data_IF_400594652876
#
_entry.id   IF_400594652876
#
_cell.length_a   1.000
_cell.length_b   1.000
_cell.length_c   1.000
_cell.angle_alpha   90.00
_cell.angle_beta   90.00
_cell.angle_gamma   90.00
#
_symmetry.space_group_name_H-M   'P 1'
#
loop_
_entity.id
_entity.type
_entity.pdbx_description
1 polymer ?
#
# COMPACT_ATOMS: atom_id res chain seq x y z
N UNK A 1 11.99 -19.01 7.73
CA UNK A 1 11.55 -17.62 7.50
C UNK A 1 10.02 -17.47 8.09
N UNK A 2 10.51 -16.21 8.76
CA UNK A 2 9.14 -16.06 9.43
C UNK A 2 7.71 -15.55 8.64
N UNK A 3 6.61 -16.17 8.54
CA UNK A 3 5.88 -15.79 7.52
C UNK A 3 5.44 -14.40 8.71
N UNK A 4 5.10 -13.53 8.06
CA UNK A 4 4.20 -12.27 8.18
C UNK A 4 2.86 -12.07 7.81
N UNK A 5 2.56 -12.10 8.20
CA UNK A 5 0.90 -12.11 7.31
C UNK A 5 0.17 -10.53 7.22
N UNK A 6 -0.74 -9.95 5.84
CA UNK A 6 -1.21 -8.69 6.17
C UNK A 6 -2.52 -8.69 4.99
N UNK A 7 -3.05 -8.15 5.12
CA UNK A 7 -4.33 -7.76 3.54
C UNK A 7 -3.89 -6.39 3.56
N UNK A 8 -3.82 -6.25 2.61
CA UNK A 8 -3.68 -4.74 1.97
C UNK A 8 -4.73 -4.82 0.77
N UNK A 9 -5.51 -3.85 0.39
CA UNK A 9 -6.34 -3.31 -0.57
C UNK A 9 -5.96 -1.84 -1.36
N UNK A 10 -5.88 -1.93 -2.73
CA UNK A 10 -6.00 -0.38 -3.32
C UNK A 10 -7.15 -0.36 -4.10
N UNK A 11 -7.82 0.63 -4.14
CA UNK A 11 -9.44 1.10 -5.36
C UNK A 11 -9.04 2.27 -5.61
N UNK A 12 -9.08 2.54 -7.43
CA UNK A 12 -9.43 3.15 -8.52
C UNK A 12 -10.56 3.66 -8.32
N UNK A 13 -10.89 5.28 -7.49
CA UNK A 13 -12.54 5.27 -7.71
C UNK A 13 -12.97 6.63 -8.88
N UNK A 14 -13.72 7.22 -8.91
CA UNK A 14 -14.30 8.16 -9.74
C UNK A 14 -13.37 9.73 -9.67
N UNK A 15 -13.56 9.79 -8.01
CA UNK A 15 -12.93 11.23 -7.41
C UNK A 15 -11.66 10.42 -6.34
N UNK A 16 -10.97 9.75 -6.66
CA UNK A 16 -10.49 9.12 -4.99
C UNK A 16 -9.64 7.93 -5.45
N UNK A 17 -8.41 7.58 -4.84
CA UNK A 17 -8.03 6.26 -4.76
C UNK A 17 -8.25 5.82 -2.82
N UNK A 18 -8.58 4.98 -2.74
CA UNK A 18 -8.90 4.34 -1.56
C UNK A 18 -7.16 3.47 -1.48
N UNK A 19 -6.99 3.34 0.01
CA UNK A 19 -5.95 2.42 0.40
C UNK A 19 -6.67 1.83 1.73
N UNK A 20 -6.48 0.54 1.78
CA UNK A 20 -6.94 -0.19 3.55
C UNK A 20 -6.32 -0.98 3.80
N UNK A 21 -5.81 -1.57 4.91
CA UNK A 21 -5.23 -2.89 5.37
C UNK A 21 -5.32 -2.90 6.65
N UNK A 22 -5.68 -4.34 7.17
CA UNK A 22 -5.37 -4.75 8.22
C UNK A 22 -4.38 -4.21 8.99
N UNK A 23 -4.54 -4.33 10.80
CA UNK A 23 -3.87 -4.17 11.86
C UNK A 23 -2.94 -5.00 13.05
N UNK A 24 -2.86 -6.30 12.11
CA UNK A 24 -2.21 -7.49 12.57
C UNK A 24 -0.82 -7.44 12.36
N UNK A 25 0.15 -7.18 13.10
CA UNK A 25 1.11 -7.67 12.67
C UNK A 25 1.79 -9.30 13.70
N UNK A 26 2.22 -10.05 12.96
CA UNK A 26 2.84 -11.41 13.39
C UNK A 26 3.99 -11.76 13.24
N UNK A 27 4.41 -13.16 14.20
CA UNK A 27 5.86 -13.19 13.86
C UNK A 27 5.52 -14.93 13.59
N UNK A 28 5.45 -15.19 12.92
CA UNK A 28 5.15 -17.25 12.54
C UNK A 28 3.81 -17.14 12.88
N UNK A 29 3.51 -18.08 13.70
CA UNK A 29 2.09 -18.07 14.56
C UNK A 29 1.53 -17.47 15.61
N UNK A 30 2.26 -16.31 16.18
CA UNK A 30 2.37 -15.47 17.06
C UNK A 30 1.97 -14.22 16.71
N UNK A 31 1.08 -13.57 17.57
CA UNK A 31 0.60 -11.89 17.31
C UNK A 31 1.61 -11.52 17.72
N UNK A 32 2.26 -10.41 17.15
CA UNK A 32 3.04 -9.72 18.11
C UNK A 32 3.09 -7.93 18.10
N UNK A 33 1.75 -7.97 16.85
CA UNK A 33 1.04 -6.47 17.46
C UNK A 33 -0.25 -6.56 16.38
N UNK A 34 -1.02 -6.12 17.63
CA UNK A 34 -2.42 -5.42 17.14
C UNK A 34 -3.06 -3.95 16.81
N UNK A 35 -1.97 -3.68 16.35
CA UNK A 35 -2.22 -1.71 16.26
C UNK A 35 -1.06 -1.93 15.23
N UNK A 36 -0.45 -2.49 14.62
CA UNK A 36 0.60 -2.19 13.78
C UNK A 36 -0.13 -1.05 12.72
N UNK A 37 0.12 -0.22 12.68
CA UNK A 37 0.48 0.72 11.16
C UNK A 37 0.96 0.23 9.93
N UNK A 38 -0.15 -0.11 8.65
CA UNK A 38 0.30 -0.52 7.72
C UNK A 38 -0.12 0.51 6.72
N UNK A 39 -0.75 1.20 6.80
CA UNK A 39 -0.95 2.53 6.10
C UNK A 39 -0.29 3.71 6.31
N UNK A 40 0.73 4.41 5.53
CA UNK A 40 1.38 5.32 5.70
C UNK A 40 1.44 6.46 4.55
N UNK A 41 1.19 7.58 4.92
CA UNK A 41 1.22 8.87 4.31
C UNK A 41 2.72 9.32 4.47
N UNK A 42 3.17 9.18 3.24
CA UNK A 42 4.70 9.87 2.63
C UNK A 42 4.70 10.64 2.15
N UNK A 43 3.94 12.01 2.08
CA UNK A 43 4.03 13.13 1.58
C UNK A 43 2.50 13.70 1.60
N UNK A 44 2.62 15.14 1.26
CA UNK A 44 1.35 15.32 1.35
C UNK A 44 0.46 14.76 0.11
N UNK A 45 0.91 14.63 -1.35
CA UNK A 45 0.47 14.32 -2.03
C UNK A 45 0.36 12.34 -2.22
N UNK A 46 0.91 11.70 -1.22
CA UNK A 46 1.23 10.48 -1.68
C UNK A 46 1.45 9.47 -0.20
N UNK A 47 0.53 8.20 -0.42
CA UNK A 47 0.47 7.26 0.53
C UNK A 47 0.35 5.96 0.26
N UNK A 48 1.14 4.84 1.04
CA UNK A 48 1.41 3.65 0.83
C UNK A 48 1.04 2.68 1.58
N UNK A 49 0.70 1.35 1.37
CA UNK A 49 0.11 0.32 2.10
C UNK A 49 1.74 -0.66 2.17
N UNK A 50 1.84 -1.43 3.14
CA UNK A 50 3.10 -2.12 3.31
C UNK A 50 2.52 -3.76 3.41
N UNK A 51 3.09 -4.63 2.82
CA UNK A 51 2.83 -5.90 3.48
C UNK A 51 4.69 -6.60 2.97
N UNK A 52 4.58 -7.73 4.10
CA UNK A 52 5.91 -8.43 3.94
C UNK A 52 7.02 -7.79 5.61
N UNK A 53 8.24 -7.95 5.09
CA UNK A 53 9.04 -7.63 6.77
C UNK A 53 8.97 -6.30 7.06
N UNK A 54 8.74 -6.47 8.15
CA UNK A 54 8.63 -4.97 8.98
C UNK A 54 9.36 -4.45 9.06
N UNK A 55 10.49 -4.35 9.30
CA UNK A 55 11.63 -3.97 9.26
C UNK A 55 12.26 -3.47 8.04
N UNK A 56 12.03 -4.16 6.86
CA UNK A 56 12.43 -3.67 5.39
C UNK A 56 11.31 -2.56 4.79
N UNK A 57 10.08 -2.49 5.38
CA UNK A 57 9.28 -2.04 5.17
C UNK A 57 9.41 -0.35 5.73
N UNK A 58 9.52 -0.54 6.83
CA UNK A 58 10.38 0.84 7.79
C UNK A 58 11.32 1.49 7.09
N UNK A 59 12.28 0.49 6.78
CA UNK A 59 13.48 1.54 6.59
C UNK A 59 12.82 2.45 5.14
N UNK A 60 12.17 1.65 3.89
CA UNK A 60 12.03 1.76 2.70
C UNK A 60 10.89 3.04 2.85
N UNK A 61 10.12 3.24 4.15
CA UNK A 61 9.30 4.25 4.06
C UNK A 61 10.22 5.76 4.23
N UNK A 62 11.02 5.52 4.95
CA UNK A 62 12.08 6.81 5.90
C UNK A 62 12.83 6.94 4.53
N UNK A 63 12.93 6.02 3.68
CA UNK A 63 14.30 6.42 2.27
C UNK A 63 13.34 7.15 1.51
N UNK A 64 12.19 6.80 1.16
CA UNK A 64 11.14 7.45 0.32
C UNK A 64 10.63 8.82 0.53
N UNK A 65 10.36 8.93 1.88
CA UNK A 65 10.10 10.00 2.28
C UNK A 65 11.40 11.32 2.32
N UNK A 66 12.38 10.84 2.67
CA UNK A 66 13.89 11.84 2.64
C UNK A 66 14.07 11.74 1.34
N UNK A 67 13.75 11.10 0.13
CA UNK A 67 14.15 11.19 -1.07
C UNK A 67 13.29 12.10 -1.82
N UNK A 68 11.97 11.84 -1.72
CA UNK A 68 10.56 12.63 -2.34
C UNK A 68 11.00 14.01 -1.65
N UNK A 69 11.51 14.45 -0.26
CA UNK A 69 11.26 15.89 0.10
C UNK A 69 12.66 16.50 -0.44
N UNK A 70 13.65 15.72 -0.80
CA UNK A 70 15.19 16.27 -1.24
C UNK A 70 14.75 16.61 -2.56
N UNK A 71 13.94 15.71 -3.47
CA UNK A 71 13.40 15.62 -4.77
C UNK A 71 13.18 17.81 -5.27
N UNK A 72 11.83 17.42 -4.28
CA UNK A 72 10.94 18.91 -4.11
C UNK A 72 12.12 20.02 -3.82
N UNK A 73 13.01 19.40 -2.78
CA UNK A 73 13.97 20.83 -2.29
C UNK A 73 14.98 21.52 -3.40
N UNK A 74 15.25 20.23 -4.05
CA UNK A 74 16.55 20.81 -5.09
C UNK A 74 15.95 21.11 -6.51
N UNK A 75 14.65 20.62 -6.86
CA UNK A 75 14.17 21.07 -8.28
C UNK A 75 13.36 21.86 -7.86
N UNK A 76 12.58 22.27 -6.79
CA UNK A 76 11.49 23.35 -6.41
C UNK A 76 10.06 22.88 -7.03
N UNK A 77 10.11 21.34 -7.56
CA UNK A 77 9.04 21.05 -7.92
C UNK A 77 8.38 19.72 -7.36
N UNK A 78 6.89 19.41 -7.20
CA UNK A 78 6.39 18.26 -6.46
C UNK A 78 6.66 17.12 -7.52
N UNK A 79 7.32 16.04 -7.00
CA UNK A 79 7.26 14.66 -7.48
C UNK A 79 5.93 14.70 -7.75
N UNK A 80 6.09 13.87 -10.04
CA UNK A 80 4.78 13.33 -10.35
C UNK A 80 4.85 11.79 -9.56
N UNK A 81 3.62 11.31 -9.42
CA UNK A 81 3.19 10.06 -8.79
C UNK A 81 4.18 8.60 -9.44
N UNK A 82 4.59 8.86 -10.72
CA UNK A 82 5.20 8.22 -11.69
C UNK A 82 6.71 8.09 -11.23
N UNK A 83 7.02 9.35 -10.86
CA UNK A 83 8.61 9.49 -10.32
C UNK A 83 8.78 8.90 -8.88
N UNK A 84 7.95 9.33 -7.96
CA UNK A 84 7.64 8.22 -6.88
C UNK A 84 7.29 7.05 -6.86
N UNK A 85 6.50 6.42 -8.05
CA UNK A 85 6.60 5.08 -8.10
C UNK A 85 8.24 4.41 -8.46
N UNK A 86 8.45 4.90 -9.32
CA UNK A 86 10.62 4.56 -9.88
C UNK A 86 11.10 4.85 -8.70
N UNK A 87 11.22 5.66 -7.85
CA UNK A 87 12.07 5.74 -7.25
C UNK A 87 12.10 4.72 -6.04
N UNK A 88 11.10 4.78 -5.25
CA UNK A 88 10.01 3.56 -4.37
C UNK A 88 10.71 1.86 -4.66
N UNK A 89 10.20 1.75 -6.54
CA UNK A 89 10.89 0.98 -7.26
C UNK A 89 12.45 0.20 -7.30
N UNK A 90 13.18 1.04 -7.15
CA UNK A 90 14.62 1.05 -7.43
C UNK A 90 15.00 1.14 -6.01
N UNK A 91 14.83 1.90 -4.79
CA UNK A 91 14.80 1.26 -3.55
C UNK A 91 14.74 -0.58 -3.16
N UNK A 92 13.29 -0.58 -3.71
CA UNK A 92 13.04 -1.99 -3.71
C UNK A 92 13.98 -2.68 -4.20
N UNK A 93 14.13 -2.93 -5.87
CA UNK A 93 15.17 -3.20 -6.49
C UNK A 93 16.37 -3.23 -5.91
N UNK A 94 17.33 -2.46 -5.37
CA UNK A 94 18.32 -2.72 -4.58
C UNK A 94 18.57 -3.25 -3.29
N UNK A 95 17.49 -3.10 -2.62
CA UNK A 95 16.81 -3.82 -1.32
C UNK A 95 17.29 -5.28 -1.47
N UNK A 96 16.45 -6.07 -2.52
CA UNK A 96 16.21 -7.64 -2.84
C UNK A 96 17.48 -8.18 -3.20
N UNK A 97 17.80 -7.27 -4.23
CA UNK A 97 19.14 -7.52 -4.94
C UNK A 97 20.79 -7.80 -4.07
N UNK A 98 20.46 -7.14 -2.69
CA UNK A 98 22.09 -6.84 -1.93
C UNK A 98 21.89 -8.34 -1.73
N UNK A 99 23.19 -8.70 -1.54
CA UNK A 99 23.86 -9.88 -0.84
C UNK A 99 23.15 -9.97 0.43
N UNK A 100 22.32 -10.88 0.84
CA UNK A 100 22.10 -11.40 2.33
C UNK A 100 21.74 -12.38 2.73
N UNK A 101 21.49 -13.32 3.86
CA UNK A 101 21.30 -14.52 4.24
C UNK A 101 19.44 -13.84 4.59
N UNK A 102 19.16 -12.83 4.64
CA UNK A 102 18.22 -12.52 4.95
C UNK A 102 17.45 -11.54 3.91
N UNK A 103 17.15 -11.64 2.33
CA UNK A 103 16.46 -10.62 1.43
C UNK A 103 15.42 -10.03 2.14
N UNK A 104 15.75 -9.07 1.40
CA UNK A 104 14.60 -7.69 2.30
C UNK A 104 13.20 -7.66 1.46
N UNK A 105 12.25 -7.76 1.43
CA UNK A 105 11.20 -8.02 1.25
C UNK A 105 9.99 -7.57 1.43
N UNK A 106 9.39 -6.67 0.65
CA UNK A 106 8.07 -5.60 0.86
C UNK A 106 7.81 -5.06 -0.08
N UNK A 107 6.66 -5.25 0.09
CA UNK A 107 5.42 -4.87 -1.38
C UNK A 107 4.61 -3.99 -0.62
N UNK A 108 4.46 -2.71 -1.88
CA UNK A 108 3.90 -1.43 -1.35
C UNK A 108 3.13 -1.36 -2.65
N UNK A 109 1.66 -1.00 -1.87
CA UNK A 109 0.78 0.13 -3.14
C UNK A 109 1.02 1.01 -2.74
N UNK A 110 1.08 2.00 -3.68
CA UNK A 110 1.60 3.31 -3.87
C UNK A 110 0.21 4.38 -4.22
N UNK A 111 -0.91 4.75 -3.61
CA UNK A 111 -2.22 5.59 -4.02
C UNK A 111 -1.16 7.10 -4.26
N UNK A 112 -1.58 8.03 -4.85
CA UNK A 112 -0.87 9.38 -4.80
C UNK A 112 -1.70 10.17 -5.95
N UNK A 113 -1.64 11.39 -5.95
CA UNK A 113 -2.21 12.80 -6.38
C UNK A 113 -0.76 13.48 -7.42
N UNK A 114 -0.91 14.07 -8.27
CA UNK A 114 0.11 14.83 -9.40
C UNK A 114 -1.30 15.83 -9.92
N UNK A 115 -0.33 16.72 -10.81
CA UNK A 115 -0.63 17.03 -11.89
C UNK A 115 -1.45 16.92 -12.88
N UNK A 116 -1.38 15.23 -13.24
CA UNK A 116 -1.66 14.69 -14.43
C UNK A 116 -3.35 13.67 -13.70
N UNK A 117 -3.37 13.99 -12.17
CA UNK A 117 -4.29 13.46 -11.65
C UNK A 117 -4.30 12.15 -10.63
N UNK A 118 -5.21 11.26 -10.55
CA UNK A 118 -4.68 10.60 -9.50
C UNK A 118 -4.39 9.00 -9.79
N UNK A 119 -3.51 8.54 -9.23
CA UNK A 119 -2.78 7.30 -9.67
C UNK A 119 -2.74 6.20 -8.80
N UNK A 120 -2.86 4.67 -9.13
CA UNK A 120 -2.31 3.69 -8.53
C UNK A 120 -1.35 3.19 -8.70
N UNK A 121 -0.36 2.61 -7.78
CA UNK A 121 0.58 1.21 -7.98
C UNK A 121 1.02 0.43 -7.04
N UNK A 122 1.34 -0.57 -8.09
CA UNK A 122 1.67 -2.13 -7.03
C UNK A 122 2.86 -1.93 -7.72
N UNK A 123 3.80 -2.42 -6.28
CA UNK A 123 4.96 -1.87 -6.46
C UNK A 123 5.52 -3.40 -5.31
N UNK A 124 6.15 -4.26 -6.72
CA UNK A 124 6.91 -5.92 -6.10
C UNK A 124 7.95 -5.45 -5.03
N UNK A 125 8.46 -6.59 -4.48
CA UNK A 125 9.49 -6.74 -3.78
C UNK A 125 10.62 -7.04 -4.51
N UNK A 126 10.45 -7.28 -5.89
CA UNK A 126 11.80 -7.60 -7.01
C UNK A 126 11.75 -5.78 -7.40
N UNK A 127 10.93 -4.62 -7.51
CA UNK A 127 11.09 -3.77 -7.91
C UNK A 127 10.30 -3.38 -8.88
N UNK A 128 9.24 -4.64 -9.32
CA UNK A 128 8.75 -4.40 -10.51
C UNK A 128 7.49 -3.67 -10.27
N UNK A 129 6.78 -2.74 -11.17
CA UNK A 129 6.31 -1.15 -11.00
C UNK A 129 5.00 -1.19 -11.96
N UNK A 130 3.85 -1.72 -11.86
CA UNK A 130 2.16 -1.59 -12.64
C UNK A 130 1.26 -0.54 -12.12
N UNK A 131 1.10 -0.16 -13.17
CA UNK A 131 0.18 0.93 -12.73
C UNK A 131 -0.96 0.01 -13.01
N UNK A 132 -2.12 0.51 -11.46
CA UNK A 132 -3.42 0.34 -11.68
C UNK A 132 -4.79 1.26 -11.60
N UNK A 133 -5.28 0.29 -12.46
CA UNK A 133 -6.67 0.86 -13.09
C UNK A 133 -7.79 0.97 -12.30
N UNK A 134 -8.03 0.10 -11.75
CA UNK A 134 -9.35 -0.60 -10.99
C UNK A 134 -9.09 -0.84 -9.73
N UNK A 135 -8.68 -1.71 -9.82
CA UNK A 135 -8.18 -2.81 -8.14
C UNK A 135 -6.76 -3.13 -7.81
N UNK A 136 -6.33 -3.52 -6.55
CA UNK A 136 -5.33 -4.16 -6.55
C UNK A 136 -5.43 -4.63 -4.89
N UNK A 137 -5.16 -5.96 -4.69
CA UNK A 137 -4.71 -6.49 -3.14
C UNK A 137 -3.16 -7.54 -3.02
N UNK A 138 -3.06 -7.33 -1.75
CA UNK A 138 -1.49 -8.06 -1.50
C UNK A 138 -1.53 -8.20 -0.57
N UNK A 139 -0.62 -9.18 0.61
CA UNK A 139 -0.20 -9.98 1.29
C UNK A 139 -1.01 -11.57 1.16
N UNK A 140 -1.40 -12.17 2.44
CA UNK A 140 -1.57 -13.50 2.36
C UNK A 140 -2.85 -13.33 2.74
N UNK A 141 -3.95 -12.78 2.65
CA UNK A 141 -5.18 -12.58 2.58
C UNK A 141 -5.73 -12.16 1.60
N UNK A 142 -4.85 -11.51 0.46
CA UNK A 142 -5.37 -10.99 -0.53
C UNK A 142 -6.26 -11.57 -1.86
N UNK A 143 -6.36 -12.87 -1.30
CA UNK A 143 -6.86 -13.96 -2.30
C UNK A 143 -8.36 -14.09 -2.35
N UNK A 144 -8.70 -13.78 -1.11
CA UNK A 144 -9.98 -13.16 -0.15
C UNK A 144 -10.61 -12.33 -1.02
N UNK A 145 -9.42 -11.12 -0.07
CA UNK A 145 -10.37 -9.83 -0.70
C UNK A 145 -10.71 -9.81 -2.40
N UNK A 146 -9.42 -10.58 -3.03
CA UNK A 146 -9.64 -10.31 -4.55
C UNK A 146 -10.89 -11.08 -4.71
N UNK A 147 -11.52 -12.46 -3.99
CA UNK A 147 -12.84 -12.77 -4.37
C UNK A 147 -14.29 -11.56 -3.98
N UNK A 148 -14.02 -10.47 -3.06
CA UNK A 148 -15.07 -9.58 -3.10
C UNK A 148 -14.59 -8.53 -4.01
N UNK A 149 -13.47 -7.99 -4.40
CA UNK A 149 -13.05 -6.86 -5.30
C UNK A 149 -13.72 -7.23 -6.50
N UNK A 150 -13.60 -8.76 -7.22
CA UNK A 150 -14.21 -9.24 -8.30
C UNK A 150 -15.49 -9.42 -8.46
N UNK A 151 -16.18 -9.28 -7.68
CA UNK A 151 -17.74 -9.53 -7.53
C UNK A 151 -18.40 -7.95 -7.45
N UNK A 152 -17.88 -7.01 -6.72
CA UNK A 152 -18.88 -6.17 -6.42
C UNK A 152 -18.26 -5.15 -6.97
N UNK A 153 -16.90 -5.18 -7.31
CA UNK A 153 -15.81 -3.24 -8.60
C UNK A 153 -16.95 -2.88 -9.45
N UNK A 154 -17.04 -1.57 -9.64
CA UNK A 154 -17.80 -0.94 -10.34
C UNK A 154 -17.18 0.17 -11.03
N UNK A 155 -16.40 -0.18 -11.80
CA UNK A 155 -16.37 1.40 -12.65
C UNK A 155 -17.20 2.29 -12.46
N UNK A 156 -15.99 3.79 -11.72
CA UNK A 156 -16.66 4.93 -12.00
C UNK A 156 -17.46 4.99 -10.12
N UNK A 157 -16.94 4.20 -9.59
CA UNK A 157 -17.90 3.95 -8.24
C UNK A 157 -16.99 5.23 -7.20
N UNK A 158 -18.31 5.59 -6.42
CA UNK A 158 -17.18 7.10 -5.79
C UNK A 158 -16.26 6.32 -4.73
N UNK A 159 -15.77 7.41 -3.87
CA UNK A 159 -14.75 7.29 -2.93
C UNK A 159 -15.57 6.53 -1.70
N UNK A 160 -16.90 7.00 -1.75
CA UNK A 160 -17.30 6.08 -0.41
C UNK A 160 -17.79 4.66 -0.56
N UNK A 161 -18.53 4.63 -1.68
CA UNK A 161 -18.66 3.22 -2.23
C UNK A 161 -17.10 2.19 -2.52
N UNK A 162 -15.90 2.95 -2.74
CA UNK A 162 -15.07 2.40 -2.53
C UNK A 162 -14.51 2.19 -1.28
N UNK A 163 -14.80 3.12 -0.29
CA UNK A 163 -14.06 2.75 0.99
C UNK A 163 -14.90 1.39 1.78
N UNK A 164 -16.54 1.61 1.24
CA UNK A 164 -17.05 0.52 2.00
C UNK A 164 -16.80 -0.74 1.28
N UNK A 165 -16.06 -1.27 -0.04
CA UNK A 165 -15.94 -1.94 -0.48
C UNK A 165 -14.38 -2.60 0.18
N UNK A 166 -13.59 -1.76 0.04
CA UNK A 166 -12.10 -1.97 0.36
C UNK A 166 -12.25 -2.35 1.83
N UNK A 167 -13.59 -1.78 2.76
CA UNK A 167 -13.60 -2.43 4.57
C UNK A 167 -13.94 -3.59 4.42
N UNK A 168 -14.88 -3.72 3.36
CA UNK A 168 -15.72 -5.37 3.10
C UNK A 168 -14.73 -6.44 2.65
N UNK A 169 -13.82 -6.00 1.66
CA UNK A 169 -12.97 -6.53 1.30
C UNK A 169 -11.48 -7.50 2.21
N UNK A 170 -11.07 -6.33 2.51
CA UNK A 170 -10.13 -6.28 4.10
C UNK A 170 -10.71 -7.55 5.54
N UNK A 171 -12.23 -7.38 5.29
CA UNK A 171 -13.02 -7.68 6.77
C UNK A 171 -13.08 -9.17 6.19
N UNK A 172 -13.64 -9.44 5.16
CA UNK A 172 -13.49 -11.25 4.38
C UNK A 172 -12.36 -11.75 4.86
N UNK A 173 -11.25 -11.15 4.38
CA UNK A 173 -9.62 -11.59 4.68
C UNK A 173 -9.50 -11.59 6.10
N UNK A 174 -9.97 -11.20 7.15
CA UNK A 174 -9.66 -11.24 8.47
C UNK A 174 -10.05 -12.93 9.35
N UNK A 175 -11.28 -12.91 8.56
CA UNK A 175 -12.65 -13.94 8.72
C UNK A 175 -11.43 -15.56 8.53
N UNK A 176 -10.67 -15.05 7.22
CA UNK A 176 -9.86 -16.60 6.79
C UNK A 176 -8.33 -16.26 6.83
N UNK A 177 -7.61 -15.29 7.19
CA UNK A 177 -6.05 -15.29 7.31
C UNK A 177 -5.75 -15.03 8.67
N UNK A 178 -5.05 -15.89 8.96
CA UNK A 178 -4.44 -15.95 10.42
C UNK A 178 -3.79 -14.94 10.76
N UNK A 179 -3.27 -14.63 9.64
CA UNK A 179 -2.09 -13.36 9.98
C UNK A 179 -2.65 -12.24 9.46
N UNK A 180 -4.06 -11.67 9.53
CA UNK A 180 -4.93 -10.64 9.21
C UNK A 180 -5.54 -10.57 10.42
N UNK A 181 -5.79 -9.41 10.78
CA UNK A 181 -6.72 -9.29 12.05
C UNK A 181 -6.53 -7.57 12.57
N UNK A 182 -7.73 -7.65 13.27
CA UNK A 182 -7.02 -6.07 14.84
C UNK A 182 -7.70 -5.22 14.43
N UNK A 183 -8.61 -5.51 13.41
CA UNK A 183 -9.40 -3.93 12.56
C UNK A 183 -8.76 -3.61 11.35
N UNK A 184 -9.32 -2.62 11.00
CA UNK A 184 -8.75 -1.92 9.69
C UNK A 184 -8.70 -0.54 9.28
N UNK A 185 -7.36 -0.42 8.73
CA UNK A 185 -7.05 1.45 8.57
C UNK A 185 -7.43 1.54 7.00
N UNK A 186 -7.93 2.85 7.07
CA UNK A 186 -8.45 3.19 5.42
C UNK A 186 -8.25 4.87 5.50
N UNK A 187 -7.42 5.07 4.25
CA UNK A 187 -6.79 6.17 3.76
C UNK A 187 -7.90 6.32 2.20
N UNK A 188 -7.99 7.68 2.22
CA UNK A 188 -8.82 8.31 1.45
C UNK A 188 -7.43 9.15 0.07
N UNK A 189 -7.58 9.14 -0.64
CA UNK A 189 -6.81 10.32 -1.28
C UNK A 189 -7.47 10.62 -2.32
N UNK A 190 -7.64 11.95 -2.24
CA UNK A 190 -8.28 12.60 -3.25
C UNK A 190 -7.94 13.88 -4.48
N UNK A 191 -8.51 14.92 -4.98
CA UNK A 191 -7.08 16.02 -5.63
C UNK A 191 -7.24 17.10 -4.54
N UNK A 192 -7.82 17.05 -3.55
CA UNK A 192 -7.83 18.12 -2.77
C UNK A 192 -6.91 17.84 -1.35
N UNK A 193 -7.00 15.98 -0.86
CA UNK A 193 -6.29 16.08 0.98
C UNK A 193 -6.22 14.65 0.50
N UNK A 194 -5.03 13.94 1.66
CA UNK A 194 -5.40 12.68 1.77
C UNK A 194 -6.21 12.51 3.32
N UNK A 195 -6.61 11.62 3.49
CA UNK A 195 -7.64 12.03 4.89
C UNK A 195 -7.59 10.31 5.03
N UNK A 196 -7.67 9.89 6.44
CA UNK A 196 -7.69 8.99 7.37
C UNK A 196 -9.34 8.76 7.56
N UNK A 197 -9.37 8.00 7.45
CA UNK A 197 -11.05 7.36 7.99
C UNK A 197 -11.72 6.57 8.44
#
# INVERSE_FOLDING_TARGET
>A
MLKTGTTTVGIVCKDGIVLAADKRATAGHMIVDKRADKVHVISDDFAVTIAGNVSDAQLTIKLIRAELKLKEVRTYKKPSAKEAANLLGGILFSSIRRPSMLPGIAHFLLGGKDVHGLHLYDLFPDGSITRITDFISSGSGSVFAYGVLETQYKKDMTTDEAVALAVKSVNTALQRDSASGNGIDVIVINEKEIKRV
#
